data_IF_307046999183
#
_entry.id   IF_307046999183
#
_cell.length_a   1.000
_cell.length_b   1.000
_cell.length_c   1.000
_cell.angle_alpha   90.00
_cell.angle_beta   90.00
_cell.angle_gamma   90.00
#
_symmetry.space_group_name_H-M   'P 1'
#
loop_
_entity.id
_entity.type
_entity.pdbx_description
1 polymer ?
#
# COMPACT_ATOMS: atom_id res chain seq x y z
N UNK A 1 -24.78 27.78 -17.37
CA UNK A 1 -24.33 28.27 -16.49
C UNK A 1 -24.91 27.37 -15.10
N UNK A 2 -23.67 26.01 -15.15
CA UNK A 2 -22.81 26.57 -13.60
C UNK A 2 -21.66 25.66 -13.97
N UNK A 3 -20.83 25.94 -14.61
CA UNK A 3 -19.35 25.90 -14.58
C UNK A 3 -18.60 26.03 -13.34
N UNK A 4 -18.71 25.48 -12.12
CA UNK A 4 -17.59 25.37 -10.83
C UNK A 4 -16.39 25.01 -11.01
N UNK A 5 -15.55 25.90 -11.14
CA UNK A 5 -14.30 25.88 -11.05
C UNK A 5 -13.19 24.47 -10.49
N UNK A 6 -13.37 23.98 -11.72
CA UNK A 6 -12.29 22.86 -11.32
C UNK A 6 -10.35 23.64 -12.13
N UNK A 7 -10.50 24.47 -11.54
CA UNK A 7 -8.66 24.42 -12.21
C UNK A 7 -8.16 24.89 -10.95
N UNK A 8 -8.71 24.34 -9.42
CA UNK A 8 -7.21 23.84 -8.39
C UNK A 8 -6.53 22.53 -8.28
N UNK A 9 -7.26 21.55 -9.09
CA UNK A 9 -6.85 20.01 -8.41
C UNK A 9 -5.59 19.97 -9.54
N UNK A 10 -5.56 20.31 -10.47
CA UNK A 10 -3.52 19.81 -11.19
C UNK A 10 -2.86 20.40 -10.45
N UNK A 11 -2.63 21.60 -9.84
CA UNK A 11 -1.62 22.41 -8.88
C UNK A 11 -1.07 21.41 -7.78
N UNK A 12 -1.63 20.97 -7.03
CA UNK A 12 -1.73 20.59 -5.53
C UNK A 12 -2.07 19.68 -5.89
N UNK A 13 -2.32 17.97 -7.03
CA UNK A 13 -1.61 17.34 -7.23
C UNK A 13 -0.01 17.04 -7.95
N UNK A 14 0.29 17.96 -8.51
CA UNK A 14 1.50 17.63 -8.85
C UNK A 14 2.70 18.06 -7.84
N UNK A 15 2.17 18.77 -6.77
CA UNK A 15 2.91 19.45 -5.42
C UNK A 15 3.11 18.46 -5.09
N UNK A 16 2.24 17.46 -4.44
CA UNK A 16 1.88 15.84 -3.75
C UNK A 16 2.57 15.62 -4.30
N UNK A 17 2.56 15.05 -5.25
CA UNK A 17 3.47 13.43 -6.56
C UNK A 17 4.95 14.36 -6.46
N UNK A 18 5.37 15.82 -6.16
CA UNK A 18 7.23 15.96 -5.80
C UNK A 18 7.41 15.63 -4.95
N UNK A 19 6.24 15.97 -3.51
CA UNK A 19 6.54 15.82 -2.00
C UNK A 19 6.79 14.12 -2.15
N UNK A 20 6.11 13.41 -2.45
CA UNK A 20 6.24 11.69 -2.51
C UNK A 20 7.12 11.35 -3.28
N UNK A 21 7.66 11.79 -4.32
CA UNK A 21 8.53 11.52 -5.21
C UNK A 21 10.09 11.79 -4.29
N UNK A 22 10.05 13.02 -3.40
CA UNK A 22 11.35 13.33 -2.49
C UNK A 22 11.28 12.43 -1.45
N UNK A 23 10.00 12.06 -0.76
CA UNK A 23 9.57 10.90 0.06
C UNK A 23 10.23 9.52 -0.03
N UNK A 24 9.82 9.11 -1.43
CA UNK A 24 10.07 7.76 -2.06
C UNK A 24 11.42 7.74 -1.86
N UNK A 25 12.42 8.64 -2.26
CA UNK A 25 13.94 8.82 -2.63
C UNK A 25 14.62 8.81 -1.21
N UNK A 26 14.44 9.17 -0.16
CA UNK A 26 14.83 9.58 1.33
C UNK A 26 14.56 8.33 1.77
N UNK A 27 13.43 7.69 1.35
CA UNK A 27 13.14 5.99 2.03
C UNK A 27 13.88 5.11 1.10
N UNK A 28 14.33 5.47 0.03
CA UNK A 28 15.08 4.76 -0.67
C UNK A 28 16.59 4.48 -0.14
N UNK A 29 17.47 5.79 0.21
CA UNK A 29 18.36 5.80 0.79
C UNK A 29 18.55 5.24 2.12
N UNK A 30 17.50 5.59 3.37
CA UNK A 30 17.47 4.89 4.23
C UNK A 30 17.11 2.75 3.79
N UNK A 31 17.11 2.86 2.94
CA UNK A 31 16.92 1.03 2.78
C UNK A 31 15.45 0.69 3.27
N UNK A 32 14.47 1.69 3.26
CA UNK A 32 13.21 1.33 4.01
C UNK A 32 12.38 0.19 3.29
N UNK A 33 12.81 0.64 2.44
CA UNK A 33 11.78 -0.83 1.39
C UNK A 33 12.76 -1.78 0.85
N UNK A 34 13.02 -2.98 1.92
CA UNK A 34 13.94 -3.57 1.58
C UNK A 34 13.56 -4.66 0.52
N UNK A 35 14.68 -4.80 -0.22
CA UNK A 35 14.24 -5.80 -1.50
C UNK A 35 14.14 -7.25 -0.93
N UNK A 36 14.76 -7.58 -0.30
CA UNK A 36 14.91 -9.33 0.43
C UNK A 36 13.89 -9.58 1.74
N UNK A 37 13.61 -10.76 1.29
CA UNK A 37 12.73 -11.34 2.74
C UNK A 37 14.52 -12.22 3.68
N UNK A 38 14.28 -12.30 5.02
CA UNK A 38 15.19 -12.55 5.70
C UNK A 38 14.78 -14.47 5.40
N UNK A 39 16.04 -15.38 4.90
CA UNK A 39 15.91 -16.61 5.00
C UNK A 39 16.08 -17.16 6.05
N UNK A 40 15.70 -18.35 6.14
CA UNK A 40 15.44 -19.69 7.53
C UNK A 40 14.48 -20.24 7.89
N UNK A 41 14.73 -21.59 8.33
CA UNK A 41 13.72 -22.85 8.65
C UNK A 41 13.12 -22.29 9.95
N UNK A 42 11.79 -22.25 9.17
CA UNK A 42 10.58 -22.10 10.02
C UNK A 42 10.22 -20.46 10.05
N UNK A 43 10.52 -19.67 9.36
CA UNK A 43 10.21 -18.07 9.09
C UNK A 43 9.36 -17.99 7.67
N UNK A 44 8.83 -16.80 7.76
CA UNK A 44 8.19 -16.61 6.91
C UNK A 44 8.83 -16.27 5.47
N UNK A 45 8.44 -16.92 4.13
CA UNK A 45 8.67 -16.59 3.14
C UNK A 45 7.88 -15.71 2.34
N UNK A 46 8.31 -15.96 0.99
CA UNK A 46 7.64 -14.68 0.63
C UNK A 46 6.26 -15.45 -0.14
N UNK A 47 6.03 -16.75 -0.53
CA UNK A 47 4.65 -17.35 -0.05
C UNK A 47 3.98 -17.36 0.52
N UNK A 48 4.45 -17.45 1.64
CA UNK A 48 3.68 -17.22 3.22
C UNK A 48 3.05 -15.76 3.39
N UNK A 49 3.90 -14.98 3.47
CA UNK A 49 3.97 -13.16 2.97
C UNK A 49 2.70 -12.94 1.97
N UNK A 50 2.53 -13.66 0.62
CA UNK A 50 1.62 -13.31 0.03
C UNK A 50 0.15 -14.11 0.03
N UNK A 51 0.38 -15.18 1.04
CA UNK A 51 -0.95 -15.85 1.80
C UNK A 51 -1.49 -14.43 2.65
N UNK A 52 -0.63 -13.92 3.49
CA UNK A 52 -1.38 -12.86 4.95
C UNK A 52 -1.62 -11.63 3.71
N UNK A 53 -0.57 -11.14 2.81
CA UNK A 53 -0.96 -9.86 2.19
C UNK A 53 -2.73 -10.22 1.33
N UNK A 54 -3.08 -11.46 0.59
CA UNK A 54 -4.36 -11.68 0.37
C UNK A 54 -4.96 -11.59 1.46
N UNK A 55 -5.05 -12.41 2.79
CA UNK A 55 -5.63 -12.39 3.67
C UNK A 55 -6.14 -11.12 3.97
N UNK A 56 -4.69 -9.88 4.18
CA UNK A 56 -5.39 -8.60 4.52
C UNK A 56 -6.25 -7.99 3.56
N UNK A 57 -6.58 -8.17 2.39
CA UNK A 57 -6.96 -7.70 1.27
C UNK A 57 -8.58 -8.05 1.64
N UNK A 58 -8.78 -9.07 2.04
CA UNK A 58 -9.84 -9.91 2.30
C UNK A 58 -10.78 -9.45 3.34
N UNK A 59 -9.65 -9.17 4.51
CA UNK A 59 -9.75 -8.82 5.95
C UNK A 59 -10.18 -6.92 5.52
N UNK A 60 -9.45 -6.52 4.75
CA UNK A 60 -9.63 -4.91 4.59
C UNK A 60 -11.69 -4.88 3.79
N UNK A 61 -11.66 -5.47 2.84
CA UNK A 61 -12.90 -5.70 2.58
C UNK A 61 -14.10 -6.10 3.05
N UNK A 62 -13.79 -6.96 3.89
CA UNK A 62 -14.69 -7.91 5.14
C UNK A 62 -15.17 -6.61 6.20
N UNK A 63 -13.76 -5.27 6.65
CA UNK A 63 -14.16 -4.88 7.65
C UNK A 63 -14.41 -3.33 6.64
N UNK A 64 -14.39 -3.21 5.87
CA UNK A 64 -15.12 -2.00 4.72
C UNK A 64 -13.87 -0.76 4.57
N UNK A 65 -12.51 -1.46 5.31
CA UNK A 65 -11.53 -0.13 5.59
C UNK A 65 -11.26 -0.07 4.14
N UNK A 66 -10.69 1.43 3.87
CA UNK A 66 -10.31 2.10 2.57
C UNK A 66 -8.59 1.41 2.40
N UNK A 67 -8.89 1.88 1.02
CA UNK A 67 -7.45 1.15 0.77
C UNK A 67 -5.98 1.78 1.12
N UNK A 68 -6.01 3.21 1.33
CA UNK A 68 -5.28 3.54 2.44
C UNK A 68 -4.58 3.11 3.67
N UNK A 69 -5.50 2.60 4.45
CA UNK A 69 -5.06 1.41 5.52
C UNK A 69 -4.60 0.00 5.11
N UNK A 70 -5.56 -0.43 3.69
CA UNK A 70 -4.51 -1.86 3.14
C UNK A 70 -2.83 -1.37 3.19
N UNK A 71 -2.86 -0.34 2.28
CA UNK A 71 -1.32 -0.53 1.88
C UNK A 71 -0.65 0.18 2.55
N UNK A 72 -1.23 1.26 4.05
CA UNK A 72 0.24 0.98 4.76
C UNK A 72 0.48 -0.20 5.92
N UNK A 73 -1.18 -1.04 6.07
CA UNK A 73 -0.61 -2.30 6.63
C UNK A 73 0.39 -2.82 5.99
N UNK A 74 0.29 -3.40 4.48
CA UNK A 74 0.88 -3.88 3.70
C UNK A 74 2.45 -3.29 4.57
N UNK A 75 2.96 -2.11 3.77
CA UNK A 75 4.00 -1.36 4.42
C UNK A 75 4.74 -1.80 5.18
N UNK A 76 3.60 -1.70 6.73
CA UNK A 76 4.64 -1.88 7.70
C UNK A 76 4.25 -3.57 8.25
N UNK A 77 3.86 -4.33 7.33
CA UNK A 77 3.91 -5.46 7.31
C UNK A 77 5.28 -6.37 6.76
N UNK A 78 5.26 -5.61 5.64
CA UNK A 78 6.92 -5.94 5.21
C UNK A 78 7.70 -5.71 5.39
N UNK A 79 7.97 -4.45 5.78
CA UNK A 79 9.11 -3.73 6.70
C UNK A 79 9.20 -4.71 8.12
N UNK A 80 8.71 -5.11 8.33
CA UNK A 80 9.02 -5.89 9.72
C UNK A 80 9.38 -7.24 9.29
N UNK A 81 8.84 -7.93 8.22
CA UNK A 81 9.22 -8.80 8.15
C UNK A 81 10.77 -9.08 7.18
N UNK A 82 11.00 -8.01 6.43
CA UNK A 82 12.52 -7.52 5.84
C UNK A 82 13.57 -7.40 6.71
N UNK A 83 13.24 -7.13 8.49
CA UNK A 83 14.07 -6.65 9.23
C UNK A 83 14.02 -7.74 10.53
N UNK A 84 12.62 -8.37 11.20
CA UNK A 84 13.02 -9.54 11.74
C UNK A 84 12.95 -10.91 11.07
N UNK A 85 13.09 -11.84 12.11
CA UNK A 85 12.88 -13.23 12.04
C UNK A 85 11.69 -14.00 12.20
N UNK A 86 10.65 -13.54 11.85
CA UNK A 86 9.44 -14.05 12.16
C UNK A 86 8.81 -14.94 11.94
N UNK A 87 8.81 -16.18 12.87
CA UNK A 87 8.07 -17.11 12.57
C UNK A 87 6.86 -17.31 12.01
N UNK A 88 6.45 -18.53 11.10
CA UNK A 88 5.23 -18.45 10.48
C UNK A 88 3.96 -18.53 11.27
N UNK A 89 3.94 -19.23 12.06
CA UNK A 89 2.84 -19.14 13.02
C UNK A 89 2.56 -17.59 13.98
N UNK A 90 3.47 -16.39 13.78
CA UNK A 90 2.80 -15.20 14.36
C UNK A 90 3.04 -14.39 12.63
N UNK A 91 3.42 -14.52 11.30
CA UNK A 91 2.26 -13.78 10.54
C UNK A 91 0.77 -13.72 10.49
N UNK A 92 -0.04 -14.51 10.59
CA UNK A 92 -1.20 -13.54 10.73
C UNK A 92 -0.84 -12.79 11.95
N UNK A 93 -0.84 -12.94 13.13
CA UNK A 93 -0.77 -12.34 14.29
C UNK A 93 -0.69 -10.58 14.10
N UNK A 94 0.69 -10.61 13.01
CA UNK A 94 1.49 -9.43 12.35
C UNK A 94 0.45 -8.76 11.63
N UNK A 95 0.04 -9.27 10.87
CA UNK A 95 -0.76 -8.88 9.45
C UNK A 95 -2.07 -7.97 10.16
N UNK A 96 -2.60 -8.43 11.37
CA UNK A 96 -3.97 -8.38 12.00
C UNK A 96 -3.30 -7.06 12.29
N UNK A 97 -2.56 -7.33 13.42
CA UNK A 97 -1.75 -6.17 14.35
C UNK A 97 -1.35 -5.01 13.26
N UNK A 98 -0.84 -5.30 12.10
CA UNK A 98 -0.45 -3.93 11.28
C UNK A 98 -1.50 -3.08 10.35
N UNK A 99 -3.06 -4.08 10.56
CA UNK A 99 -3.74 -3.28 9.59
C UNK A 99 -4.68 -2.17 10.99
N UNK A 100 -4.16 -3.08 11.87
CA UNK A 100 -5.20 -2.10 13.30
C UNK A 100 -4.45 -0.97 13.46
N UNK A 101 -3.08 -1.33 13.57
CA UNK A 101 -2.39 0.11 12.94
C UNK A 101 -2.07 0.90 12.03
N UNK A 102 -2.40 0.91 10.90
CA UNK A 102 -2.61 1.58 9.63
C UNK A 102 -4.17 1.91 9.86
N UNK A 103 -5.00 1.67 10.32
CA UNK A 103 -6.60 1.92 10.67
C UNK A 103 -6.44 2.77 11.87
N UNK A 104 -5.52 2.72 13.33
CA UNK A 104 -5.55 3.89 14.42
C UNK A 104 -4.68 5.01 13.56
N UNK A 105 -3.50 5.15 12.72
CA UNK A 105 -2.73 5.77 12.01
C UNK A 105 -3.43 7.08 10.99
N UNK A 106 -4.96 6.57 10.16
CA UNK A 106 -5.52 7.40 9.72
C UNK A 106 -6.54 8.57 10.26
N UNK A 107 -6.80 7.85 11.51
CA UNK A 107 -8.01 7.99 12.61
C UNK A 107 -8.97 8.83 11.49
N UNK A 108 -10.04 7.97 10.64
CA UNK A 108 -11.32 8.64 10.16
C UNK A 108 -11.92 8.38 10.99
N UNK A 109 -12.71 9.86 11.55
CA UNK A 109 -13.89 9.85 12.72
C UNK A 109 -14.36 8.32 12.18
N UNK A 110 -14.85 7.64 13.53
CA UNK A 110 -15.62 6.40 12.77
C UNK A 110 -15.32 5.00 12.60
N UNK A 111 -13.96 4.87 12.37
CA UNK A 111 -13.19 3.58 11.88
C UNK A 111 -12.97 2.86 13.38
N UNK A 112 -13.69 1.99 13.48
CA UNK A 112 -13.39 0.68 15.00
C UNK A 112 -12.89 -0.66 14.43
N UNK A 113 -12.01 -0.04 13.05
CA UNK A 113 -10.71 -1.43 12.89
C UNK A 113 -9.80 -0.52 13.51
N UNK A 114 -9.61 0.35 14.27
CA UNK A 114 -8.25 0.64 14.93
C UNK A 114 -8.37 0.03 16.77
N UNK A 115 -9.86 -0.57 16.42
CA UNK A 115 -10.32 -1.15 17.82
C UNK A 115 -9.81 -2.70 18.27
N UNK A 116 -9.11 -3.49 18.49
CA UNK A 116 -8.28 -4.81 18.11
C UNK A 116 -9.64 -5.68 18.52
N UNK A 117 -10.34 -5.07 19.43
CA UNK A 117 -11.60 -6.33 20.13
C UNK A 117 -12.34 -6.06 18.75
N UNK A 118 -12.71 -5.36 17.99
CA UNK A 118 -13.51 -5.25 17.19
C UNK A 118 -12.95 -6.03 16.23
N UNK A 119 -11.58 -5.83 15.58
CA UNK A 119 -11.17 -6.48 14.70
C UNK A 119 -11.12 -7.98 14.62
N UNK A 120 -10.98 -8.42 15.98
CA UNK A 120 -10.81 -9.96 16.18
C UNK A 120 -12.27 -10.57 16.58
N UNK A 121 -13.42 -9.86 16.62
CA UNK A 121 -14.34 -10.53 16.72
C UNK A 121 -14.77 -10.41 15.36
N UNK A 122 -15.05 -9.71 14.59
CA UNK A 122 -15.58 -9.92 13.45
C UNK A 122 -14.58 -10.66 11.56
N UNK A 123 -13.20 -10.83 12.25
CA UNK A 123 -12.63 -11.54 11.65
C UNK A 123 -12.61 -13.13 12.43
N UNK A 124 -13.13 -13.26 13.58
CA UNK A 124 -13.47 -14.78 14.37
C UNK A 124 -11.49 -14.76 14.36
N UNK A 125 -10.96 -13.89 14.47
CA UNK A 125 -9.15 -14.26 14.99
C UNK A 125 -8.99 -14.97 16.61
N UNK A 126 -7.90 -15.90 16.75
CA UNK A 126 -8.02 -16.63 17.49
C UNK A 126 -7.22 -16.01 18.99
N UNK A 127 -6.85 -14.83 18.52
CA UNK A 127 -6.21 -14.10 19.86
C UNK A 127 -6.76 -12.95 20.72
N UNK A 128 -6.19 -12.69 21.46
CA UNK A 128 -6.46 -11.75 22.67
C UNK A 128 -6.27 -10.58 22.61
N UNK A 129 -6.72 -9.75 22.58
CA UNK A 129 -6.77 -8.51 22.78
C UNK A 129 -5.27 -7.97 23.24
N UNK A 130 -4.71 -8.57 24.47
CA UNK A 130 -3.04 -8.65 24.92
C UNK A 130 -2.61 -9.01 24.36
N UNK A 131 -2.35 -10.03 23.25
CA UNK A 131 -1.45 -10.64 22.08
C UNK A 131 -1.53 -9.54 21.01
N UNK A 132 -2.58 -8.87 20.42
CA UNK A 132 -2.44 -7.48 19.69
C UNK A 132 -1.83 -6.38 20.19
N UNK A 133 -2.14 -5.87 21.20
CA UNK A 133 -1.43 -4.81 21.80
C UNK A 133 0.12 -5.28 22.13
N UNK A 134 0.46 -6.38 22.93
CA UNK A 134 2.01 -6.63 22.85
C UNK A 134 2.50 -6.78 21.27
N UNK A 135 1.94 -7.02 20.32
CA UNK A 135 1.90 -7.44 18.93
C UNK A 135 2.92 -5.71 18.27
N UNK A 136 1.60 -4.74 18.78
CA UNK A 136 1.51 -3.27 18.20
C UNK A 136 2.71 -2.73 18.78
N UNK A 137 3.21 -2.68 20.34
CA UNK A 137 4.11 -2.06 20.86
C UNK A 137 5.99 -2.84 20.19
N UNK A 138 5.75 -4.27 19.95
CA UNK A 138 6.92 -4.54 19.05
C UNK A 138 6.84 -4.09 17.80
N UNK A 139 6.46 -3.74 16.80
CA UNK A 139 5.95 -3.06 15.59
C UNK A 139 6.63 -1.82 15.73
N UNK A 140 5.83 -1.12 16.48
CA UNK A 140 6.00 0.21 16.76
C UNK A 140 7.40 0.86 16.95
N UNK A 141 7.84 0.04 18.27
CA UNK A 141 8.96 0.02 18.22
C UNK A 141 10.48 -0.76 17.75
N UNK A 142 9.97 -1.38 16.98
CA UNK A 142 10.99 -1.71 15.86
C UNK A 142 10.77 -0.55 14.51
N UNK A 143 10.01 0.04 14.27
CA UNK A 143 10.07 0.78 13.23
C UNK A 143 10.07 2.15 13.63
N UNK A 144 11.01 2.13 14.82
CA UNK A 144 11.25 3.58 15.74
C UNK A 144 9.82 4.73 15.46
N UNK A 145 8.46 4.22 15.04
CA UNK A 145 7.51 4.89 15.37
C UNK A 145 6.72 5.74 14.15
N UNK A 146 8.08 5.30 12.92
CA UNK A 146 7.39 5.94 11.78
C UNK A 146 6.78 4.75 10.73
N UNK A 147 5.39 4.57 10.63
CA UNK A 147 4.29 4.26 9.85
C UNK A 147 4.70 4.48 8.63
N UNK A 148 4.55 5.94 8.53
CA UNK A 148 4.65 6.76 7.24
C UNK A 148 5.76 7.16 6.17
N UNK A 149 5.43 5.98 5.51
CA UNK A 149 6.03 5.78 4.04
C UNK A 149 5.68 6.14 2.86
N UNK A 150 5.84 6.36 1.63
CA UNK A 150 5.40 6.27 0.48
C UNK A 150 4.55 5.42 -0.11
N UNK A 151 3.51 5.22 -0.30
CA UNK A 151 2.94 3.22 -0.45
C UNK A 151 2.35 4.11 -2.07
N UNK A 152 2.44 2.75 -2.97
CA UNK A 152 1.88 3.23 -4.19
C UNK A 152 0.80 3.24 -4.31
N UNK A 153 -0.29 3.50 -3.29
CA UNK A 153 -1.74 3.61 -3.20
C UNK A 153 -1.72 5.50 -3.55
N UNK A 154 -0.74 6.03 -2.55
CA UNK A 154 -0.70 7.46 -2.68
C UNK A 154 -0.24 7.80 -3.97
N UNK A 155 0.72 7.09 -4.82
CA UNK A 155 1.10 7.95 -5.95
C UNK A 155 0.24 7.52 -6.86
N UNK A 156 -1.17 6.44 -7.11
CA UNK A 156 -1.64 6.06 -7.82
C UNK A 156 -3.07 7.04 -7.46
N UNK A 157 -3.71 7.34 -6.17
CA UNK A 157 -4.83 9.03 -6.57
C UNK A 157 -3.97 9.43 -6.77
N UNK A 158 -3.17 10.32 -6.62
CA UNK A 158 -2.53 11.42 -7.11
C UNK A 158 -2.23 11.58 -8.48
N UNK A 159 -1.96 10.82 -9.10
CA UNK A 159 -1.86 10.28 -10.50
C UNK A 159 -3.12 10.14 -11.17
N UNK A 160 -4.26 9.64 -10.83
CA UNK A 160 -5.42 9.62 -11.07
C UNK A 160 -6.32 10.69 -10.59
N UNK A 161 -5.98 11.65 -10.10
CA UNK A 161 -6.31 13.02 -9.86
C UNK A 161 -5.75 13.83 -10.69
N UNK A 162 -4.69 13.72 -11.51
CA UNK A 162 -4.06 14.61 -12.30
C UNK A 162 -4.92 14.15 -13.40
N UNK A 163 -4.87 13.28 -13.81
CA UNK A 163 -5.89 12.74 -14.86
C UNK A 163 -7.13 13.11 -15.16
N UNK A 164 -7.81 14.01 -14.18
CA UNK A 164 -9.48 13.97 -13.95
C UNK A 164 -10.11 12.66 -13.99
N UNK A 165 -9.54 11.70 -13.32
CA UNK A 165 -10.44 10.51 -13.37
C UNK A 165 -10.47 10.78 -11.82
N UNK A 166 -11.98 10.66 -11.50
CA UNK A 166 -12.27 10.85 -10.09
C UNK A 166 -12.60 9.79 -9.46
N UNK A 167 -12.23 9.62 -8.01
CA UNK A 167 -11.90 8.98 -6.89
C UNK A 167 -13.11 7.79 -6.62
N UNK A 168 -14.39 8.35 -7.41
CA UNK A 168 -16.01 7.77 -7.49
C UNK A 168 -15.69 6.40 -8.47
N UNK A 169 -15.32 7.00 -9.19
CA UNK A 169 -14.95 6.00 -10.37
C UNK A 169 -13.55 5.26 -10.31
N UNK A 170 -12.95 4.97 -9.00
CA UNK A 170 -11.84 3.60 -8.49
C UNK A 170 -12.58 2.63 -9.21
N UNK A 171 -13.19 1.88 -9.78
CA UNK A 171 -13.68 0.42 -10.24
C UNK A 171 -13.20 -0.78 -9.36
N UNK A 172 -14.63 -1.64 -8.86
CA UNK A 172 -13.98 -2.84 -8.36
C UNK A 172 -12.45 -3.58 -9.29
N UNK A 173 -12.48 -3.32 -10.08
CA UNK A 173 -11.34 -3.64 -10.86
C UNK A 173 -9.47 -3.57 -10.83
N UNK A 174 -10.05 -2.02 -10.27
CA UNK A 174 -8.52 -1.14 -9.77
C UNK A 174 -8.49 -2.03 -8.44
N UNK A 175 -9.54 -1.88 -7.55
CA UNK A 175 -8.71 -2.68 -6.31
C UNK A 175 -8.67 -4.02 -6.25
N UNK A 176 -9.08 -4.67 -7.27
CA UNK A 176 -8.47 -6.30 -7.25
C UNK A 176 -7.56 -6.11 -8.10
N UNK A 177 -6.87 -5.26 -8.70
CA UNK A 177 -5.75 -5.22 -9.48
C UNK A 177 -4.80 -4.91 -8.67
N UNK A 178 -4.79 -3.91 -7.88
CA UNK A 178 -4.48 -3.52 -6.62
C UNK A 178 -3.74 -4.48 -5.54
N UNK A 179 -5.04 -4.91 -5.08
CA UNK A 179 -4.48 -6.36 -4.43
C UNK A 179 -3.54 -7.23 -4.92
N UNK A 180 -4.11 -7.42 -5.91
CA UNK A 180 -3.41 -8.98 -6.62
C UNK A 180 -1.92 -8.39 -7.00
N UNK A 181 -1.74 -6.95 -7.14
CA UNK A 181 -0.43 -6.58 -7.16
C UNK A 181 0.48 -6.41 -5.60
N UNK A 182 -0.25 -6.40 -4.85
CA UNK A 182 -0.25 -6.23 -2.98
C UNK A 182 0.30 -8.20 -2.85
N UNK A 183 -0.48 -8.83 -3.47
CA UNK A 183 0.17 -10.26 -2.87
C UNK A 183 0.77 -10.74 -3.89
N UNK A 184 1.82 -10.08 -4.48
CA UNK A 184 2.96 -10.72 -5.61
C UNK A 184 4.34 -9.56 -4.75
N UNK A 185 5.61 -10.62 -3.71
CA UNK A 185 6.31 -9.38 -2.91
C UNK A 185 7.08 -9.46 -3.65
N UNK A 186 7.86 -10.45 -4.45
CA UNK A 186 8.80 -9.89 -5.49
C UNK A 186 8.75 -9.08 -6.72
N UNK A 187 7.41 -8.65 -7.01
CA UNK A 187 6.91 -7.60 -7.79
C UNK A 187 7.09 -6.20 -6.67
N UNK A 188 7.00 -6.10 -5.69
CA UNK A 188 6.63 -4.83 -4.83
C UNK A 188 8.39 -4.39 -4.43
N UNK A 189 9.02 -5.47 -4.05
CA UNK A 189 10.42 -5.48 -3.87
C UNK A 189 11.66 -5.21 -4.84
N UNK A 190 11.02 -5.27 -6.28
CA UNK A 190 12.06 -5.02 -7.07
C UNK A 190 11.57 -3.86 -7.60
N UNK A 191 10.33 -3.10 -7.32
CA UNK A 191 9.91 -1.59 -7.92
C UNK A 191 9.66 -0.69 -6.91
N UNK A 192 10.10 0.53 -7.00
CA UNK A 192 9.35 1.31 -6.41
C UNK A 192 8.21 1.52 -6.04
N UNK A 193 7.69 2.08 -5.08
CA UNK A 193 6.09 2.37 -5.28
C UNK A 193 5.35 3.56 -6.37
N UNK A 194 6.51 4.25 -6.71
CA UNK A 194 5.96 5.47 -8.25
C UNK A 194 5.35 4.54 -9.35
N UNK A 195 6.20 3.56 -9.38
CA UNK A 195 6.69 2.82 -10.59
C UNK A 195 5.79 1.59 -10.09
N UNK A 196 5.06 0.94 -9.41
CA UNK A 196 3.86 -0.05 -9.21
C UNK A 196 2.95 0.93 -9.18
N UNK A 197 2.57 2.37 -8.66
CA UNK A 197 1.68 2.76 -9.19
C UNK A 197 1.16 3.36 -10.96
N UNK A 198 2.20 3.93 -11.40
CA UNK A 198 2.16 4.36 -12.77
C UNK A 198 2.18 2.66 -13.72
N UNK A 199 2.50 1.68 -13.55
CA UNK A 199 2.18 0.30 -14.36
C UNK A 199 0.70 -0.04 -14.11
N UNK A 200 0.24 0.18 -13.06
CA UNK A 200 -1.58 -0.08 -12.97
C UNK A 200 -2.43 0.89 -13.39
N UNK A 201 -1.57 2.13 -13.46
CA UNK A 201 -2.64 3.08 -14.18
C UNK A 201 -2.10 2.76 -15.70
N UNK A 202 -1.27 2.65 -16.56
CA UNK A 202 -1.14 2.16 -17.58
C UNK A 202 -1.74 0.52 -18.13
N UNK A 203 -2.26 -0.20 -16.97
CA UNK A 203 -2.65 -1.42 -17.45
C UNK A 203 -4.31 -0.90 -17.23
N UNK A 204 -4.74 -0.11 -16.55
CA UNK A 204 -5.98 0.37 -16.36
C UNK A 204 -6.28 1.18 -17.61
N UNK A 205 -5.23 2.49 -18.36
CA UNK A 205 -5.65 2.77 -19.16
C UNK A 205 -5.75 2.18 -20.23
N UNK A 206 -4.97 0.91 -20.71
CA UNK A 206 -4.50 0.13 -21.69
C UNK A 206 -6.34 -0.35 -22.14
N UNK A 207 -6.83 -0.74 -21.21
CA UNK A 207 -8.43 -1.57 -21.31
C UNK A 207 -9.74 -0.32 -22.04
N UNK A 208 -9.10 0.94 -21.44
CA UNK A 208 -10.07 2.08 -21.69
C UNK A 208 -9.79 3.09 -22.61
N UNK A 209 -8.12 3.29 -23.25
CA UNK A 209 -8.18 4.08 -23.94
C UNK A 209 -7.04 3.71 -24.83
N UNK A 210 -7.02 4.38 -26.50
CA UNK A 210 -6.12 4.20 -27.29
C UNK A 210 -4.96 4.63 -27.49
N UNK A 211 -5.12 6.10 -26.35
CA UNK A 211 -3.23 7.10 -26.11
C UNK A 211 -3.21 6.59 -24.86
N UNK A 212 -2.92 5.26 -24.03
CA UNK A 212 -2.47 5.11 -22.77
C UNK A 212 -1.26 5.13 -22.89
N UNK A 213 -0.42 4.86 -23.97
CA UNK A 213 0.98 5.10 -23.69
C UNK A 213 1.31 6.12 -23.90
N UNK A 214 0.65 7.21 -24.34
CA UNK A 214 0.90 8.87 -24.35
C UNK A 214 0.81 9.05 -23.12
N UNK A 215 -0.47 8.82 -22.50
CA UNK A 215 -0.54 9.35 -21.14
C UNK A 215 0.86 8.87 -20.12
N UNK A 216 0.99 7.38 -19.95
CA UNK A 216 1.49 7.10 -19.63
C UNK A 216 2.95 7.74 -20.04
N UNK A 217 3.97 7.63 -21.14
CA UNK A 217 5.05 8.02 -21.39
C UNK A 217 4.92 9.71 -20.81
N UNK A 218 3.85 10.43 -20.20
CA UNK A 218 3.53 11.72 -20.28
C UNK A 218 3.57 12.03 -18.57
N UNK A 219 2.99 11.38 -18.05
CA UNK A 219 3.53 10.37 -16.30
C UNK A 219 4.81 10.86 -16.35
N UNK A 220 5.43 9.84 -16.44
CA UNK A 220 7.00 9.00 -16.54
C UNK A 220 7.62 10.15 -17.23
N UNK A 221 7.81 10.93 -17.39
CA UNK A 221 8.33 12.19 -18.24
C UNK A 221 8.80 13.04 -17.34
N UNK A 222 6.92 13.39 -16.83
CA UNK A 222 6.70 14.85 -15.96
C UNK A 222 7.52 14.81 -14.36
N UNK A 223 7.46 13.16 -13.85
CA UNK A 223 7.62 12.86 -12.35
C UNK A 223 9.20 12.19 -12.45
N UNK A 224 9.67 11.77 -13.50
CA UNK A 224 11.25 11.34 -13.75
C UNK A 224 11.31 9.35 -13.18
N UNK A 225 9.62 9.11 -13.15
CA UNK A 225 9.78 7.71 -13.00
C UNK A 225 10.83 6.43 -14.22
N UNK A 226 11.58 6.19 -13.38
CA UNK A 226 12.45 4.82 -13.74
C UNK A 226 11.99 4.30 -14.17
N UNK A 227 11.32 3.65 -15.80
CA UNK A 227 10.77 2.09 -15.85
C UNK A 227 11.86 1.52 -16.18
N UNK A 228 12.53 0.19 -15.42
CA UNK A 228 13.26 -0.17 -16.16
C UNK A 228 12.64 -0.68 -17.06
N UNK A 229 13.36 -1.20 -18.66
CA UNK A 229 12.96 -1.45 -19.76
C UNK A 229 12.55 -2.95 -19.26
N UNK A 230 10.97 -3.09 -19.68
CA UNK A 230 10.56 -4.03 -20.44
C UNK A 230 11.27 -4.13 -21.35
N UNK A 231 12.07 -5.35 -21.35
CA UNK A 231 12.63 -6.19 -22.38
C UNK A 231 11.70 -7.46 -22.55
N UNK A 232 10.80 -7.34 -23.83
CA UNK A 232 9.43 -8.27 -24.49
C UNK A 232 10.60 -9.37 -24.20
#
# INVERSE_FOLDING_TARGET
MLLHSQTAAPKESIRTLHLLIEAEQAALEENIYSKELLVGDGIVTATERDNEVLWLCSATKHLEAPMDTLSLAVSTFDRVLSSVRVQTRYANCLAVTSLILAAKYWERNGSVCGEPRYVIQSLQLPYSCKEVVRMESLILRHLNWNLSIPTPEQFLFEMLKLLGISEAITSYALIENYCAILGKYRFLSAHRPSVTALSLISVMLEIKSQDWMRVTMGIQKMFKVSLMKFDK
#
